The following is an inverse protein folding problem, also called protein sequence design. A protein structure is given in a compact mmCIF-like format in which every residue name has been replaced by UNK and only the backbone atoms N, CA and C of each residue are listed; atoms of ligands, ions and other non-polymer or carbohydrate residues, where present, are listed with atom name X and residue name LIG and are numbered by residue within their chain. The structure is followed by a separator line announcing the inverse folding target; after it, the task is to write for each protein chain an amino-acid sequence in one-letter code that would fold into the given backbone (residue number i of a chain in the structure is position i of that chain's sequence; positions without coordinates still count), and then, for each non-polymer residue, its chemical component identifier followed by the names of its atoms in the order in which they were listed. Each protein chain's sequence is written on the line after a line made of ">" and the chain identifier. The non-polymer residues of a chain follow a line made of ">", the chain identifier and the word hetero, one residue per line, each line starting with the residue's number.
data_IF_121074257762
#
_entry.id   IF_121074257762
#
_cell.length_a   1.000
_cell.length_b   1.000
_cell.length_c   1.000
_cell.angle_alpha   90.00
_cell.angle_beta   90.00
_cell.angle_gamma   90.00
#
_symmetry.space_group_name_H-M   'P 1'
#
loop_
_entity.id
_entity.type
_entity.pdbx_description
1 polymer ?
#
# COMPACT_ATOMS: atom_id res chain seq x y z
N UNK A 1 11.23 -33.58 -8.74
CA UNK A 1 9.84 -32.98 -8.07
C UNK A 1 10.08 -31.66 -7.93
N UNK A 2 9.71 -30.56 -8.12
CA UNK A 2 9.57 -29.42 -7.97
C UNK A 2 8.86 -29.47 -6.56
N UNK A 3 9.35 -28.28 -5.26
CA UNK A 3 9.24 -28.50 -4.44
C UNK A 3 8.31 -26.92 -3.95
N UNK A 4 7.41 -26.64 -3.30
CA UNK A 4 7.19 -25.16 -2.78
C UNK A 4 7.74 -25.12 -1.45
N UNK A 5 8.44 -24.06 -1.43
CA UNK A 5 9.01 -24.07 0.18
C UNK A 5 8.22 -22.96 1.45
N UNK A 6 8.29 -21.81 0.49
CA UNK A 6 7.16 -20.98 0.90
C UNK A 6 6.12 -20.28 -0.10
N UNK A 7 5.21 -19.98 0.20
CA UNK A 7 4.00 -19.22 -0.04
C UNK A 7 3.84 -18.04 0.66
N UNK A 8 4.00 -16.84 0.06
CA UNK A 8 3.49 -15.86 0.40
C UNK A 8 2.21 -14.93 -0.10
N UNK A 9 1.33 -14.79 0.03
CA UNK A 9 0.14 -13.98 0.17
C UNK A 9 0.11 -12.79 -0.63
N UNK A 10 -0.27 -12.05 -1.38
CA UNK A 10 -0.14 -10.65 -1.59
C UNK A 10 -1.17 -9.60 -0.72
N UNK A 11 -0.17 -8.33 -0.17
CA UNK A 11 -0.67 -7.89 0.93
C UNK A 11 0.00 -6.76 0.83
N UNK A 12 -0.90 -5.58 1.70
CA UNK A 12 -0.13 -4.01 2.15
C UNK A 12 0.84 -4.27 3.39
N UNK A 13 1.87 -4.11 3.04
CA UNK A 13 2.51 -3.76 4.40
C UNK A 13 1.70 -1.84 4.70
N UNK A 14 1.78 -1.45 5.79
CA UNK A 14 1.11 -0.55 6.26
C UNK A 14 2.22 0.19 7.05
N UNK A 15 2.57 1.49 6.53
CA UNK A 15 3.54 2.51 7.46
C UNK A 15 2.88 3.64 7.73
N UNK A 16 3.21 4.14 9.21
CA UNK A 16 2.30 4.39 9.86
C UNK A 16 3.66 5.87 10.30
N UNK A 17 3.33 7.34 9.93
CA UNK A 17 3.75 8.43 10.06
C UNK A 17 3.10 9.24 10.31
N UNK A 18 3.73 10.30 11.10
CA UNK A 18 2.73 11.52 11.85
C UNK A 18 2.17 11.69 10.91
N UNK A 19 0.84 12.40 10.98
CA UNK A 19 -0.01 13.01 10.09
C UNK A 19 -0.41 12.09 9.00
N UNK A 20 0.13 10.75 9.19
CA UNK A 20 0.23 10.20 7.56
C UNK A 20 0.36 8.94 7.35
N UNK A 21 -0.35 7.86 6.41
CA UNK A 21 -0.30 6.67 5.97
C UNK A 21 -0.06 6.09 4.92
N UNK A 22 1.15 4.95 4.74
CA UNK A 22 1.65 4.77 3.63
C UNK A 22 1.21 3.56 3.21
N UNK A 23 0.62 3.05 2.17
CA UNK A 23 0.00 1.40 2.03
C UNK A 23 1.25 0.89 0.93
N UNK A 24 2.18 0.20 1.20
CA UNK A 24 2.90 -0.88 -0.01
C UNK A 24 2.15 -1.66 -0.28
N UNK A 25 2.10 -2.24 -1.47
CA UNK A 25 1.93 -3.14 -1.93
C UNK A 25 2.94 -4.31 -2.19
N UNK A 26 2.91 -5.59 -1.54
CA UNK A 26 3.61 -6.68 -1.95
C UNK A 26 3.15 -7.91 -2.41
N UNK A 27 3.54 -8.41 -4.00
CA UNK A 27 2.69 -9.11 -4.95
C UNK A 27 2.88 -10.12 -4.14
N UNK A 28 2.14 -11.19 -3.87
CA UNK A 28 1.74 -12.93 -3.91
C UNK A 28 2.93 -13.84 -4.53
N UNK A 29 3.67 -14.34 -3.85
CA UNK A 29 5.13 -15.04 -4.32
C UNK A 29 5.57 -16.26 -3.80
N UNK A 30 5.62 -16.81 -5.08
CA UNK A 30 5.82 -18.48 -4.23
C UNK A 30 7.72 -18.55 -4.51
N UNK A 31 8.19 -19.56 -3.64
CA UNK A 31 9.49 -20.11 -3.87
C UNK A 31 9.26 -21.30 -3.71
N UNK A 32 9.80 -21.86 -4.92
CA UNK A 32 10.01 -23.18 -5.24
C UNK A 32 11.78 -23.61 -5.47
N UNK A 33 12.09 -24.65 -5.26
CA UNK A 33 13.17 -26.24 -5.11
C UNK A 33 12.61 -26.40 -6.39
N UNK A 34 13.45 -26.21 -7.48
CA UNK A 34 13.21 -27.13 -9.00
C UNK A 34 14.25 -28.59 -8.71
N UNK A 35 14.07 -29.21 -9.86
CA UNK A 35 14.32 -30.52 -9.91
C UNK A 35 16.03 -30.45 -9.74
N UNK A 36 16.91 -29.21 -10.50
CA UNK A 36 17.80 -29.51 -10.25
C UNK A 36 18.52 -28.75 -9.22
N UNK A 37 17.84 -28.66 -8.14
CA UNK A 37 18.17 -27.52 -6.82
C UNK A 37 18.11 -26.45 -7.27
N UNK A 38 17.72 -25.53 -7.92
CA UNK A 38 17.92 -24.14 -8.48
C UNK A 38 17.13 -23.79 -7.08
N UNK A 39 16.99 -22.57 -6.46
CA UNK A 39 15.96 -22.15 -5.59
C UNK A 39 15.02 -20.64 -6.60
N UNK A 40 14.05 -20.79 -6.57
CA UNK A 40 13.38 -19.59 -7.70
C UNK A 40 12.32 -19.28 -7.15
N UNK A 41 12.28 -17.83 -6.77
CA UNK A 41 11.10 -17.10 -6.25
C UNK A 41 10.38 -16.35 -7.42
N UNK A 42 8.78 -17.11 -7.24
CA UNK A 42 7.81 -16.32 -8.36
C UNK A 42 6.91 -15.35 -8.06
N UNK A 43 6.77 -14.75 -9.02
CA UNK A 43 5.18 -13.69 -8.62
C UNK A 43 4.29 -13.95 -10.03
N UNK A 44 3.18 -13.00 -9.63
CA UNK A 44 2.36 -13.25 -10.36
C UNK A 44 3.07 -12.66 -12.43
N UNK A 45 3.94 -11.17 -11.87
CA UNK A 45 4.55 -10.44 -12.45
C UNK A 45 5.69 -11.32 -13.35
N UNK A 46 6.07 -12.55 -12.91
CA UNK A 46 7.31 -12.95 -13.84
C UNK A 46 7.09 -13.47 -15.08
N UNK A 47 8.23 -12.83 -15.66
CA UNK A 47 8.46 -13.08 -16.79
C UNK A 47 9.43 -14.62 -17.53
N UNK A 48 10.17 -15.08 -16.52
CA UNK A 48 10.82 -16.37 -16.59
C UNK A 48 9.93 -17.28 -16.11
N UNK A 49 9.53 -18.18 -16.96
CA UNK A 49 8.73 -19.18 -15.80
C UNK A 49 9.73 -20.61 -16.17
N UNK A 50 10.71 -20.85 -17.14
CA UNK A 50 11.16 -21.40 -17.56
C UNK A 50 13.16 -21.56 -16.23
N UNK A 51 13.22 -22.35 -15.43
CA UNK A 51 14.19 -22.59 -15.25
C UNK A 51 15.66 -22.68 -15.91
N UNK A 52 16.72 -22.71 -15.24
CA UNK A 52 17.68 -23.39 -16.15
C UNK A 52 18.45 -24.77 -16.26
N UNK A 53 17.60 -25.55 -15.73
CA UNK A 53 16.86 -26.64 -16.15
C UNK A 53 16.45 -26.89 -17.45
N UNK A 54 15.37 -26.21 -17.51
CA UNK A 54 14.67 -26.88 -18.68
C UNK A 54 13.16 -26.54 -18.22
N UNK A 55 13.17 -26.53 -16.93
CA UNK A 55 11.76 -26.87 -16.17
C UNK A 55 10.89 -25.74 -16.60
N UNK A 56 9.36 -26.29 -16.64
CA UNK A 56 8.89 -24.84 -17.01
C UNK A 56 7.54 -25.00 -15.68
N UNK A 57 7.78 -23.43 -14.97
CA UNK A 57 6.71 -23.11 -13.94
C UNK A 57 6.12 -22.43 -14.43
N UNK A 58 4.73 -22.40 -15.44
CA UNK A 58 4.24 -21.14 -16.23
C UNK A 58 3.03 -22.02 -15.00
N UNK A 59 2.57 -23.11 -14.69
CA UNK A 59 1.40 -22.92 -14.10
C UNK A 59 1.28 -22.77 -12.55
N UNK A 60 2.61 -22.58 -12.11
CA UNK A 60 2.75 -21.78 -10.28
C UNK A 60 2.39 -19.94 -11.01
N UNK A 61 3.11 -19.33 -11.75
CA UNK A 61 2.83 -18.23 -12.02
C UNK A 61 1.14 -17.53 -12.34
N UNK A 62 0.92 -18.77 -12.80
CA UNK A 62 -0.82 -18.38 -13.26
C UNK A 62 -1.44 -18.85 -11.89
N UNK A 63 -1.14 -19.82 -11.34
CA UNK A 63 -1.74 -20.20 -9.88
C UNK A 63 -1.50 -18.64 -9.05
N UNK A 64 -0.39 -18.22 -9.36
CA UNK A 64 -0.63 -16.99 -8.11
C UNK A 64 -1.58 -15.99 -8.91
N UNK A 65 -1.19 -15.64 -10.41
CA UNK A 65 -2.10 -14.60 -10.84
C UNK A 65 -3.82 -14.82 -10.28
N UNK A 66 -4.48 -16.32 -10.17
CA UNK A 66 -5.88 -16.48 -10.07
C UNK A 66 -5.96 -16.25 -8.60
N UNK A 67 -4.97 -16.85 -7.90
CA UNK A 67 -4.93 -16.68 -6.35
C UNK A 67 -4.94 -14.86 -6.17
N UNK A 68 -3.88 -14.23 -6.87
CA UNK A 68 -4.60 -12.75 -6.61
C UNK A 68 -5.59 -12.03 -6.94
N UNK A 69 -5.97 -12.55 -8.06
CA UNK A 69 -7.23 -12.09 -8.67
C UNK A 69 -8.49 -12.43 -7.63
N UNK A 70 -8.21 -13.20 -6.93
CA UNK A 70 -9.24 -13.53 -5.79
C UNK A 70 -9.48 -13.13 -4.29
N UNK A 71 -8.42 -12.52 -4.65
CA UNK A 71 -7.65 -11.58 -2.76
C UNK A 71 -9.48 -10.68 -2.95
N UNK A 72 -9.88 -10.81 -1.66
CA UNK A 72 -11.34 -10.12 -0.80
C UNK A 72 -10.28 -8.48 -0.99
N UNK A 73 -11.76 -7.61 -1.08
CA UNK A 73 -11.30 -6.27 -1.00
C UNK A 73 -11.10 -5.88 0.34
N UNK A 74 -11.06 -6.60 1.40
CA UNK A 74 -10.41 -6.15 2.37
C UNK A 74 -8.55 -6.36 2.35
N UNK A 75 -8.12 -7.20 1.82
CA UNK A 75 -6.92 -7.19 1.49
C UNK A 75 -6.27 -6.32 0.15
N UNK A 76 -7.47 -6.16 -0.76
CA UNK A 76 -6.56 -5.07 -1.96
C UNK A 76 -7.34 -3.66 -1.38
N UNK A 77 -7.60 -3.47 -0.56
CA UNK A 77 -7.99 -2.30 -0.39
C UNK A 77 -8.54 -1.42 1.02
N UNK A 78 -7.29 -2.13 1.96
CA UNK A 78 -7.49 -1.77 3.48
C UNK A 78 -7.40 -0.80 4.37
N UNK A 79 -7.45 0.44 3.36
CA UNK A 79 -8.33 1.67 3.82
C UNK A 79 -9.83 1.67 3.89
N UNK A 80 -10.50 1.03 3.11
CA UNK A 80 -11.76 0.78 3.37
C UNK A 80 -12.30 0.59 4.68
N UNK A 81 -11.12 -0.22 5.27
CA UNK A 81 -11.44 -1.40 6.73
C UNK A 81 -10.60 -1.19 7.78
N UNK A 82 -10.31 0.30 7.56
CA UNK A 82 -9.33 0.92 8.92
C UNK A 82 -10.07 1.34 10.13
N UNK A 83 -11.67 1.28 9.80
CA UNK A 83 -12.40 1.49 10.86
C UNK A 83 -11.49 3.15 11.33
N UNK A 84 -11.55 3.87 12.93
CA UNK A 84 -11.28 4.37 13.39
C UNK A 84 -9.64 4.90 13.38
N UNK A 85 -8.93 3.99 12.96
CA UNK A 85 -7.26 3.62 13.16
C UNK A 85 -7.09 5.21 12.55
N UNK A 86 -6.95 5.52 11.52
CA UNK A 86 -6.74 7.17 11.17
C UNK A 86 -7.41 7.96 11.99
N UNK A 87 -8.33 8.43 12.46
CA UNK A 87 -8.71 9.18 13.59
C UNK A 87 -7.88 8.79 15.11
N UNK A 88 -7.57 7.92 15.47
CA UNK A 88 -6.91 7.86 16.12
C UNK A 88 -5.14 8.30 16.23
N UNK A 89 -4.95 7.67 14.96
CA UNK A 89 -3.53 8.08 14.56
C UNK A 89 -3.54 9.57 14.85
N UNK A 90 -4.47 10.49 14.17
CA UNK A 90 -4.46 11.93 14.70
C UNK A 90 -4.89 12.59 15.25
N UNK A 91 -5.72 11.93 16.62
CA UNK A 91 -5.13 12.21 17.80
C UNK A 91 -4.14 12.03 18.56
N UNK A 92 -2.75 10.60 18.41
CA UNK A 92 -1.96 10.55 18.83
C UNK A 92 -0.92 11.60 18.35
N UNK A 93 -0.85 12.01 17.12
CA UNK A 93 -0.26 12.96 17.00
C UNK A 93 -0.17 14.41 16.75
N UNK A 94 -1.83 14.78 17.05
CA UNK A 94 -2.22 16.00 17.57
C UNK A 94 -1.46 16.26 19.33
N UNK A 95 -1.44 14.86 19.68
CA UNK A 95 -0.67 15.18 21.02
C UNK A 95 0.51 15.17 21.33
N UNK A 96 1.26 14.59 20.13
CA UNK A 96 2.93 14.31 20.12
C UNK A 96 3.17 15.85 19.55
N UNK A 97 2.47 16.25 18.54
CA UNK A 97 2.75 17.37 17.76
C UNK A 97 1.87 19.01 18.53
N UNK A 98 2.21 19.30 19.65
CA UNK A 98 1.50 20.70 19.87
C UNK A 98 1.42 22.14 18.42
N UNK A 99 0.28 22.83 18.90
CA UNK A 99 0.13 23.89 18.46
C UNK A 99 1.20 24.55 18.08
N UNK A 100 1.84 25.39 17.07
CA UNK A 100 2.97 25.81 16.59
C UNK A 100 3.87 25.10 16.44
N UNK A 101 3.84 23.93 16.30
CA UNK A 101 4.67 22.89 15.73
C UNK A 101 5.06 23.02 14.36
N UNK A 102 6.70 22.81 13.57
CA UNK A 102 6.71 22.85 12.23
C UNK A 102 5.95 21.62 11.28
N UNK A 103 5.67 21.00 12.27
CA UNK A 103 5.28 19.30 11.56
C UNK A 103 3.43 19.39 11.57
N UNK A 104 2.88 20.09 12.63
CA UNK A 104 1.51 20.13 12.85
C UNK A 104 1.24 21.14 11.30
N UNK A 105 -0.12 20.56 10.31
CA UNK A 105 -0.76 21.50 9.81
C UNK A 105 -1.59 22.77 10.39
N UNK A 106 -1.04 24.03 10.56
CA UNK A 106 -1.85 24.96 10.71
C UNK A 106 -3.17 25.22 9.77
N UNK A 107 -4.24 25.07 10.35
CA UNK A 107 -5.53 25.25 9.53
C UNK A 107 -5.34 26.41 9.05
N UNK A 108 -4.72 26.39 7.63
CA UNK A 108 -4.87 27.91 6.68
C UNK A 108 -6.05 28.79 6.61
N UNK A 109 -7.34 27.90 6.96
CA UNK A 109 -8.96 28.63 6.52
C UNK A 109 -8.65 29.43 8.27
N UNK A 110 -8.37 29.11 9.49
CA UNK A 110 -8.41 29.80 10.76
C UNK A 110 -8.21 31.21 10.22
N UNK A 111 -7.84 31.54 9.35
CA UNK A 111 -7.16 33.56 9.11
C UNK A 111 -8.43 34.11 7.98
N UNK A 112 -8.90 33.30 7.03
CA UNK A 112 -9.14 33.43 6.18
C UNK A 112 -11.33 34.57 6.55
N UNK A 113 -11.43 33.86 7.45
CA UNK A 113 -12.46 34.64 7.60
C UNK A 113 -13.06 36.27 8.32
N UNK A 114 -11.65 36.62 7.57
CA UNK A 114 -11.96 38.49 7.10
C UNK A 114 -11.44 38.97 6.39
N UNK A 115 -10.37 38.61 5.56
CA UNK A 115 -9.50 39.87 5.02
C UNK A 115 -10.09 38.95 2.97
N UNK A 116 -10.50 38.05 2.90
CA UNK A 116 -10.81 37.46 1.91
C UNK A 116 -11.90 37.39 1.35
N UNK A 117 -12.85 38.15 2.11
CA UNK A 117 -14.39 38.66 1.14
C UNK A 117 -14.44 39.67 0.83
N UNK A 118 -13.59 40.64 1.49
CA UNK A 118 -13.31 41.93 0.58
C UNK A 118 -12.52 41.58 -0.86
N UNK A 119 -11.64 40.49 -0.87
CA UNK A 119 -11.04 40.73 -1.74
C UNK A 119 -11.77 39.51 -2.94
N UNK A 120 -12.29 39.02 -2.54
CA UNK A 120 -13.46 38.23 -3.50
C UNK A 120 -14.32 39.12 -4.29
N UNK A 121 -15.17 40.09 -3.41
CA UNK A 121 -15.53 40.93 -3.69
C UNK A 121 -15.03 42.26 -4.69
N UNK A 122 -13.78 42.37 -4.09
CA UNK A 122 -13.06 43.38 -5.61
C UNK A 122 -13.00 42.24 -7.12
N UNK A 123 -12.80 41.26 -7.19
CA UNK A 123 -12.41 40.58 -8.10
C UNK A 123 -13.78 40.17 -8.96
N UNK A 124 -14.86 39.82 -8.38
CA UNK A 124 -15.72 39.93 -9.28
C UNK A 124 -17.22 41.96 -9.99
N UNK A 125 -16.31 42.52 -9.61
CA UNK A 125 -16.70 43.88 -9.75
C UNK A 125 -15.79 44.54 -10.79
N UNK A 126 -15.15 43.97 -11.47
CA UNK A 126 -14.56 44.43 -12.85
C UNK A 126 -14.45 43.64 -14.52
#
# INVERSE_FOLDING_TARGET
>A
MTRVIVRVEGHYEVVEAPFSRSYKWHPASVTVICDCGEELTLTGASNASTCKCGADHSALIKDIQEREAQLGDAVTHPWHHEGDKPAEQHLRDEAAYPEGSPRRYNDVTSGLMGDDEVRWQKARGR
#
